data_IF_012434100780
#
_entry.id   IF_012434100780
#
_cell.length_a   1.000
_cell.length_b   1.000
_cell.length_c   1.000
_cell.angle_alpha   90.00
_cell.angle_beta   90.00
_cell.angle_gamma   90.00
#
_symmetry.space_group_name_H-M   'P 1'
#
loop_
_entity.id
_entity.type
_entity.pdbx_description
1 polymer ?
#
# COMPACT_ATOMS: atom_id res chain seq x y z
N UNK A 1 1.81 12.12 1.33
CA UNK A 1 1.65 11.73 0.25
C UNK A 1 1.50 10.10 0.83
N UNK A 2 0.63 9.51 -0.02
CA UNK A 2 0.23 7.82 0.29
C UNK A 2 1.15 7.36 -0.87
N UNK A 3 1.30 5.62 -0.20
CA UNK A 3 2.11 4.70 -1.09
C UNK A 3 1.23 3.51 -0.88
N UNK A 4 1.82 2.28 -2.25
CA UNK A 4 1.36 1.71 -2.08
C UNK A 4 2.48 1.06 -2.82
N UNK A 5 2.72 0.03 -2.15
CA UNK A 5 4.60 -0.86 -2.66
C UNK A 5 4.21 -2.01 -3.80
N UNK A 6 2.46 -2.35 -3.98
CA UNK A 6 2.28 -3.74 -4.85
C UNK A 6 2.49 -4.43 -3.52
N UNK A 7 2.26 -5.89 -4.01
CA UNK A 7 1.96 -7.29 -3.41
C UNK A 7 3.58 -6.98 -2.50
N UNK A 8 4.10 -7.38 -1.37
CA UNK A 8 5.30 -7.42 -0.93
C UNK A 8 5.91 -8.96 -0.50
N UNK A 9 7.11 -9.52 -1.08
CA UNK A 9 6.86 -10.76 -0.57
C UNK A 9 7.38 -10.72 1.30
N UNK A 10 6.87 -10.34 1.78
CA UNK A 10 7.23 -10.06 3.41
C UNK A 10 7.05 -11.39 4.25
N UNK A 11 7.49 -11.96 5.44
CA UNK A 11 7.23 -12.54 6.47
C UNK A 11 6.10 -12.36 6.80
N UNK A 12 5.44 -11.04 7.27
CA UNK A 12 4.42 -11.33 7.80
C UNK A 12 2.91 -11.20 6.44
N UNK A 13 3.34 -11.03 5.34
CA UNK A 13 2.23 -11.15 4.15
C UNK A 13 2.16 -12.84 3.64
N UNK A 14 3.42 -13.11 3.87
CA UNK A 14 3.45 -15.09 3.57
C UNK A 14 3.17 -15.90 4.71
N UNK A 15 2.88 -15.17 5.67
CA UNK A 15 2.49 -16.07 7.20
C UNK A 15 1.32 -15.35 7.52
N UNK A 16 0.49 -14.89 6.66
CA UNK A 16 -0.90 -13.95 7.09
C UNK A 16 -2.06 -15.42 7.78
N UNK A 17 -1.69 -16.00 6.86
CA UNK A 17 -2.85 -17.41 7.07
C UNK A 17 -2.45 -18.27 7.71
N UNK A 18 -3.87 -19.20 8.67
CA UNK A 18 -3.20 -20.04 9.88
C UNK A 18 -2.77 -21.03 9.20
N UNK A 19 -3.84 -21.50 8.15
CA UNK A 19 -3.97 -22.52 7.83
C UNK A 19 -2.45 -23.43 6.69
N UNK A 20 -1.84 -24.14 7.03
CA UNK A 20 -0.98 -24.13 6.10
C UNK A 20 -1.15 -24.91 4.26
N UNK A 21 -2.22 -25.12 4.02
CA UNK A 21 -2.22 -25.38 2.56
C UNK A 21 -2.74 -23.60 2.26
N UNK A 22 -3.32 -22.73 2.87
CA UNK A 22 -3.44 -21.28 2.89
C UNK A 22 -1.41 -20.65 2.40
N UNK A 23 -1.10 -21.19 3.47
CA UNK A 23 0.35 -20.67 3.35
C UNK A 23 1.02 -20.55 2.12
N UNK A 24 0.97 -21.93 1.66
CA UNK A 24 1.49 -22.75 0.00
C UNK A 24 1.06 -21.51 -0.58
N UNK A 25 -0.33 -21.83 -1.11
CA UNK A 25 -0.97 -21.30 -2.23
C UNK A 25 -0.83 -19.68 -1.65
N UNK A 26 -0.96 -18.98 -0.61
CA UNK A 26 -0.06 -17.63 -0.41
C UNK A 26 1.28 -17.26 -1.05
N UNK A 27 2.41 -18.35 -0.53
CA UNK A 27 3.36 -18.18 -0.51
C UNK A 27 3.77 -18.71 -2.63
N UNK A 28 2.84 -19.26 -3.22
CA UNK A 28 3.00 -19.53 -4.48
C UNK A 28 2.29 -18.24 -5.16
N UNK A 29 1.01 -17.66 -4.65
CA UNK A 29 1.09 -16.19 -5.35
C UNK A 29 1.91 -15.30 -5.47
N UNK A 30 2.65 -14.74 -4.25
CA UNK A 30 3.72 -13.61 -3.95
C UNK A 30 4.84 -14.71 -4.66
N UNK A 31 5.17 -15.56 -4.67
CA UNK A 31 6.37 -15.79 -5.34
C UNK A 31 6.17 -15.32 -7.08
N UNK A 32 5.27 -15.04 -7.84
CA UNK A 32 4.92 -15.20 -9.23
C UNK A 32 4.28 -13.10 -8.95
N UNK A 33 3.91 -12.58 -8.20
CA UNK A 33 3.29 -11.38 -8.44
C UNK A 33 3.85 -10.27 -7.34
N UNK A 34 4.59 -10.72 -6.35
CA UNK A 34 5.16 -10.30 -5.19
C UNK A 34 6.79 -9.98 -5.63
N UNK A 35 6.91 -8.51 -5.37
CA UNK A 35 8.35 -7.76 -5.65
C UNK A 35 9.10 -8.16 -4.52
N UNK A 36 9.94 -8.00 -3.99
CA UNK A 36 11.42 -7.99 -2.36
C UNK A 36 10.56 -7.06 -1.88
N UNK A 37 11.25 -7.09 -0.69
CA UNK A 37 11.17 -5.87 -0.12
C UNK A 37 11.76 -4.93 -0.17
N UNK A 38 13.41 -5.07 -0.42
CA UNK A 38 14.36 -4.14 -1.13
C UNK A 38 13.90 -3.42 -2.21
N UNK A 39 12.84 -4.14 -3.59
CA UNK A 39 12.47 -3.33 -4.91
C UNK A 39 11.19 -2.81 -4.03
N UNK A 40 10.77 -2.89 -3.03
CA UNK A 40 9.79 -2.53 -2.32
C UNK A 40 9.76 -0.90 -1.92
N UNK A 41 10.69 -0.66 -1.03
CA UNK A 41 11.52 0.09 -0.58
C UNK A 41 12.12 1.58 -1.37
N UNK A 42 12.59 0.77 -2.32
CA UNK A 42 13.46 1.99 -3.31
C UNK A 42 12.38 3.17 -3.98
N UNK A 43 11.85 3.07 -4.42
CA UNK A 43 10.68 3.61 -4.96
C UNK A 43 9.98 4.87 -3.82
N UNK A 44 10.03 4.26 -2.76
CA UNK A 44 8.97 4.82 -1.70
C UNK A 44 10.14 6.00 -0.97
N UNK A 45 11.69 5.08 -0.96
CA UNK A 45 12.80 6.29 -0.58
C UNK A 45 13.17 7.30 -1.57
N UNK A 46 13.05 6.92 -2.84
CA UNK A 46 13.68 8.02 -3.85
C UNK A 46 12.34 9.33 -3.53
N UNK A 47 10.59 8.81 -3.45
CA UNK A 47 9.82 9.69 -2.90
C UNK A 47 9.61 10.55 -2.07
N UNK A 48 10.83 10.03 -0.75
CA UNK A 48 10.87 10.56 0.62
C UNK A 48 11.81 11.79 0.05
N UNK A 49 13.08 11.73 -0.57
CA UNK A 49 14.03 12.21 -1.08
C UNK A 49 13.68 13.66 -2.23
N UNK A 50 12.97 13.20 -2.67
CA UNK A 50 12.08 13.62 -4.18
C UNK A 50 10.85 14.37 -3.66
N UNK A 51 10.11 14.91 -2.68
CA UNK A 51 8.95 14.90 -2.65
C UNK A 51 8.07 15.87 -3.44
N UNK A 52 6.65 15.17 -4.10
CA UNK A 52 5.92 16.07 -4.39
C UNK A 52 5.25 17.09 -4.33
N UNK A 53 5.47 17.84 -5.18
CA UNK A 53 4.78 19.46 -4.81
C UNK A 53 3.67 19.74 -4.26
N UNK A 54 2.43 18.71 -4.69
CA UNK A 54 1.45 18.87 -4.43
C UNK A 54 1.20 18.49 -2.93
N UNK A 55 -0.11 19.25 -2.44
CA UNK A 55 -0.61 18.74 -0.62
C UNK A 55 -0.93 17.43 -0.78
N UNK A 56 -1.16 16.96 -1.05
CA UNK A 56 -1.66 15.56 -1.48
C UNK A 56 -1.43 14.60 -2.61
N UNK A 57 -0.55 14.14 -2.83
CA UNK A 57 -0.26 12.85 -3.70
C UNK A 57 -0.47 11.28 -3.39
N UNK A 58 -0.52 10.53 -4.13
CA UNK A 58 -1.07 9.26 -3.90
C UNK A 58 -0.12 7.78 -5.00
N UNK A 59 0.33 6.99 -4.69
CA UNK A 59 1.14 6.27 -5.62
C UNK A 59 1.01 4.43 -5.87
N UNK A 60 1.33 4.03 -6.14
CA UNK A 60 1.33 2.57 -6.49
C UNK A 60 2.63 2.13 -7.11
N UNK A 61 3.47 1.75 -6.39
CA UNK A 61 5.27 1.73 -6.79
C UNK A 61 5.27 3.38 -7.25
N UNK A 62 5.75 3.67 -8.68
CA UNK A 62 6.24 4.93 -8.69
C UNK A 62 5.09 5.59 -9.76
N UNK A 63 4.02 4.64 -10.18
CA UNK A 63 2.94 5.29 -10.44
C UNK A 63 2.34 6.19 -9.95
N UNK A 64 1.64 7.20 -10.49
CA UNK A 64 0.92 8.34 -9.86
C UNK A 64 -0.68 7.44 -9.72
N UNK A 65 -1.27 8.16 -8.90
CA UNK A 65 -2.81 7.41 -8.91
C UNK A 65 -3.84 8.69 -9.08
N UNK A 66 -5.02 8.32 -9.57
CA UNK A 66 -6.00 9.52 -10.30
C UNK A 66 -6.38 10.08 -8.33
N UNK A 67 -6.27 10.71 -8.05
CA UNK A 67 -7.28 11.56 -6.53
C UNK A 67 -8.55 11.70 -7.19
N UNK A 68 -9.21 11.28 -8.32
CA UNK A 68 -10.67 11.94 -8.38
C UNK A 68 -11.54 10.60 -8.08
N UNK A 69 -10.98 9.63 -7.66
CA UNK A 69 -11.15 8.05 -7.40
C UNK A 69 -12.28 8.15 -6.38
N UNK A 70 -13.33 7.39 -5.71
CA UNK A 70 -14.28 7.28 -5.09
C UNK A 70 -13.52 7.23 -3.44
N UNK A 71 -12.25 6.22 -3.91
CA UNK A 71 -11.12 5.60 -2.39
C UNK A 71 -10.47 7.27 -1.62
N UNK A 72 -10.40 8.60 -2.55
CA UNK A 72 -10.06 9.66 -1.92
C UNK A 72 -11.19 10.53 -1.67
N UNK A 73 -12.63 9.91 -1.67
CA UNK A 73 -13.50 11.11 -1.31
C UNK A 73 -13.26 11.89 0.13
N UNK A 74 -13.55 13.14 0.06
CA UNK A 74 -13.30 14.24 1.15
C UNK A 74 -14.15 13.84 2.18
N UNK A 75 -15.42 13.77 1.69
CA UNK A 75 -16.60 13.88 2.72
C UNK A 75 -16.39 12.09 3.49
N UNK A 76 -16.15 11.40 2.96
CA UNK A 76 -16.03 10.17 3.39
C UNK A 76 -15.27 9.90 4.87
N UNK A 77 -13.63 10.81 4.69
CA UNK A 77 -12.57 10.81 4.64
C UNK A 77 -12.96 11.63 6.29
N UNK A 78 -13.64 12.82 5.77
CA UNK A 78 -13.61 13.90 7.37
C UNK A 78 -15.11 12.85 8.20
N UNK A 79 -15.75 12.22 7.42
CA UNK A 79 -16.65 11.37 8.15
C UNK A 79 -16.46 10.19 9.34
N UNK A 80 -15.07 9.69 8.73
CA UNK A 80 -14.26 8.80 9.25
C UNK A 80 -13.55 9.10 10.37
N UNK A 81 -12.88 10.53 9.84
CA UNK A 81 -11.77 10.72 11.20
C UNK A 81 -13.27 11.84 12.25
N UNK A 82 -14.08 11.69 11.95
CA UNK A 82 -15.04 12.75 13.12
C UNK A 82 -15.39 11.14 14.01
N UNK A 83 -15.70 10.08 13.42
CA UNK A 83 -16.07 8.74 14.03
C UNK A 83 -14.98 8.32 14.83
N UNK A 84 -13.89 8.21 14.23
CA UNK A 84 -12.92 7.57 14.71
C UNK A 84 -12.04 8.35 15.95
N UNK A 85 -12.43 10.15 16.07
CA UNK A 85 -12.03 10.63 17.38
C UNK A 85 -12.98 10.57 18.40
N UNK A 86 -14.20 9.98 17.94
CA UNK A 86 -15.10 9.62 19.17
C UNK A 86 -15.03 8.39 19.88
N UNK A 87 -13.70 7.95 19.49
CA UNK A 87 -13.57 6.43 20.16
C UNK A 87 -12.80 6.34 21.36
#
# INVERSE_FOLDING_TARGET
MLFNPWTVRSNGALNSCDSPLMKLLARAIYAIVGVSVEEAIAPITHLIDNPPHTALSAFIKTKPVDLTMNTFDRGKAVRLDDITKSC
#
